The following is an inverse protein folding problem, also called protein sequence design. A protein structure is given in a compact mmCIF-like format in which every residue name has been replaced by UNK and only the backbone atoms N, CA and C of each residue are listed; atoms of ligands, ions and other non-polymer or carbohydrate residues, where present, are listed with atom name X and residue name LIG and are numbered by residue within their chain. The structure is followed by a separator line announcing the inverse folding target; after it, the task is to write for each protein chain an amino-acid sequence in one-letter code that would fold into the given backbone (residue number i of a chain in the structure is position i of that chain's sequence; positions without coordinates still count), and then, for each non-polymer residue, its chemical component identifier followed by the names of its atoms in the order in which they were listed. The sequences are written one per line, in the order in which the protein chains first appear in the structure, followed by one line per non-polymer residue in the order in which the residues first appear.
data_IF_950367467763
#
_entry.id   IF_950367467763
#
_cell.length_a   1.000
_cell.length_b   1.000
_cell.length_c   1.000
_cell.angle_alpha   90.00
_cell.angle_beta   90.00
_cell.angle_gamma   90.00
#
_symmetry.space_group_name_H-M   'P 1'
#
loop_
_entity.id
_entity.type
_entity.pdbx_description
1 polymer ?
#
# COMPACT_ATOMS: atom_id res chain seq x y z
N UNK A 1 -16.93 20.84 -14.90
CA UNK A 1 -16.42 20.38 -15.15
C UNK A 1 -15.57 19.97 -15.13
N UNK A 2 -16.29 20.73 -14.75
CA UNK A 2 -15.47 19.49 -15.45
C UNK A 2 -15.05 19.11 -14.26
N UNK A 3 -14.79 18.99 -14.66
CA UNK A 3 -14.42 18.14 -14.29
C UNK A 3 -13.31 18.06 -14.05
N UNK A 4 -12.94 18.27 -14.38
CA UNK A 4 -12.30 17.58 -14.40
C UNK A 4 -11.37 16.90 -13.76
N UNK A 5 -11.28 17.38 -13.64
CA UNK A 5 -10.46 16.82 -13.23
C UNK A 5 -10.00 16.49 -13.17
N UNK A 6 -10.18 16.58 -13.17
CA UNK A 6 -9.30 16.18 -13.11
C UNK A 6 -9.04 15.63 -13.69
N UNK A 7 -9.41 15.16 -13.29
CA UNK A 7 -8.60 14.68 -13.23
C UNK A 7 -8.33 14.23 -12.74
N UNK A 8 -9.14 14.41 -12.57
CA UNK A 8 -9.02 13.52 -12.52
C UNK A 8 -9.10 13.22 -11.72
N UNK A 9 -9.77 13.93 -11.39
CA UNK A 9 -9.85 13.02 -11.77
C UNK A 9 -10.28 13.41 -11.37
N UNK A 10 -10.82 13.35 -11.39
CA UNK A 10 -11.28 13.24 -12.40
C UNK A 10 -11.14 12.82 -11.61
N UNK A 11 -12.06 12.85 -11.93
CA UNK A 11 -12.46 12.76 -12.11
C UNK A 11 -12.26 12.83 -11.75
N UNK A 12 -12.81 13.14 -11.89
CA UNK A 12 -13.07 12.63 -12.49
C UNK A 12 -12.61 12.72 -11.78
N UNK A 13 -12.88 12.51 -11.69
CA UNK A 13 -13.16 12.93 -11.74
C UNK A 13 -12.85 12.85 -11.14
N UNK A 14 -13.32 13.00 -10.92
CA UNK A 14 -13.69 12.87 -10.59
C UNK A 14 -14.45 13.28 -9.75
N UNK A 15 -13.99 13.99 -9.42
CA UNK A 15 -15.13 14.46 -9.30
C UNK A 15 -16.08 13.64 -8.68
N UNK A 16 -16.40 12.03 -8.88
CA UNK A 16 -17.41 11.34 -8.80
C UNK A 16 -18.35 11.56 -7.40
N UNK A 17 -19.67 11.23 -7.78
CA UNK A 17 -20.23 10.65 -6.31
C UNK A 17 -19.88 9.55 -6.03
N UNK A 18 -20.51 8.96 -4.31
CA UNK A 18 -20.38 7.98 -4.26
C UNK A 18 -21.70 6.76 -4.81
N UNK A 19 -21.57 5.71 -4.81
CA UNK A 19 -22.51 4.91 -5.80
C UNK A 19 -23.47 4.94 -4.16
N UNK A 20 -24.98 4.90 -4.13
CA UNK A 20 -25.76 4.48 -2.89
C UNK A 20 -26.50 3.26 -3.37
N UNK A 21 -26.53 2.75 -2.33
CA UNK A 21 -27.45 0.88 -2.02
C UNK A 21 -28.85 1.76 -2.38
N UNK A 22 -29.41 -0.09 -2.69
CA UNK A 22 -31.00 0.22 -2.69
C UNK A 22 -31.43 0.60 -1.81
N UNK A 23 -30.95 0.80 -0.57
CA UNK A 23 -30.89 1.54 0.98
C UNK A 23 -31.17 3.00 1.09
N UNK A 24 -30.67 3.49 -0.18
CA UNK A 24 -30.08 5.13 -0.11
C UNK A 24 -29.26 5.47 0.91
N UNK A 25 -28.03 4.30 1.52
CA UNK A 25 -27.25 4.78 1.92
C UNK A 25 -25.76 5.29 1.08
N UNK A 26 -24.89 5.52 1.08
CA UNK A 26 -24.26 5.67 0.14
C UNK A 26 -23.10 4.64 0.57
N UNK A 27 -22.33 3.92 -0.74
CA UNK A 27 -21.53 3.46 -0.42
C UNK A 27 -20.34 3.90 -1.44
N UNK A 28 -19.53 3.26 -0.77
CA UNK A 28 -17.95 3.24 -1.28
C UNK A 28 -17.97 2.19 -2.11
N UNK A 29 -17.27 2.84 -3.10
CA UNK A 29 -16.58 2.02 -4.00
C UNK A 29 -15.43 1.59 -3.36
N UNK A 30 -14.76 0.51 -4.55
CA UNK A 30 -13.19 0.07 -3.72
C UNK A 30 -12.32 1.21 -4.19
N UNK A 31 -12.19 1.83 -5.21
CA UNK A 31 -11.16 2.89 -5.12
C UNK A 31 -11.15 4.17 -4.17
N UNK A 32 -12.49 3.97 -3.35
CA UNK A 32 -12.70 5.41 -2.80
C UNK A 32 -12.55 4.50 -1.41
N UNK A 33 -12.50 3.17 -1.07
CA UNK A 33 -12.31 2.91 0.18
C UNK A 33 -10.42 2.84 -0.11
N UNK A 34 -9.83 2.42 -0.91
CA UNK A 34 -8.14 2.26 -0.99
C UNK A 34 -8.00 3.99 -1.05
N UNK A 35 -8.27 5.02 -1.42
CA UNK A 35 -8.13 6.16 -1.52
C UNK A 35 -8.24 6.54 0.19
N UNK A 36 -8.92 6.55 0.62
CA UNK A 36 -9.16 6.69 2.13
C UNK A 36 -8.46 6.12 3.14
N UNK A 37 -8.34 4.53 2.91
CA UNK A 37 -7.56 3.90 3.62
C UNK A 37 -5.99 4.77 3.19
N UNK A 38 -5.27 4.97 1.90
CA UNK A 38 -4.59 5.44 1.66
C UNK A 38 -3.67 6.59 2.74
N UNK A 39 -5.02 7.62 2.96
CA UNK A 39 -4.73 8.96 3.21
C UNK A 39 -4.70 9.09 4.75
N UNK A 40 -5.90 8.14 4.77
CA UNK A 40 -5.61 7.66 6.69
C UNK A 40 -4.15 7.52 7.69
N UNK A 41 -3.20 6.71 6.75
CA UNK A 41 -2.37 5.94 7.33
C UNK A 41 -1.02 5.86 6.23
N UNK A 42 0.17 6.43 7.11
CA UNK A 42 1.20 6.70 6.52
C UNK A 42 1.73 5.69 5.47
N UNK A 43 1.96 4.27 6.18
CA UNK A 43 1.92 3.21 5.40
C UNK A 43 0.92 2.14 5.81
N UNK A 44 0.68 1.69 3.83
CA UNK A 44 -0.07 0.46 3.99
C UNK A 44 0.78 -0.66 3.11
N UNK A 45 0.20 -1.74 3.67
CA UNK A 45 0.51 -3.25 2.75
C UNK A 45 -0.76 -3.88 2.52
N UNK A 46 -0.89 -3.91 0.83
CA UNK A 46 -2.10 -4.95 0.80
C UNK A 46 -1.41 -6.13 0.17
N UNK A 47 -1.94 -7.09 1.03
CA UNK A 47 -1.04 -8.51 1.13
C UNK A 47 -2.36 -9.07 1.08
N UNK A 48 -1.99 -10.64 1.30
CA UNK A 48 -2.71 -11.85 1.17
C UNK A 48 -2.47 -12.28 2.48
N UNK A 49 -3.86 -12.46 2.94
CA UNK A 49 -3.27 -12.40 4.94
C UNK A 49 -3.23 -11.58 5.91
N UNK A 50 -2.87 -11.82 7.10
CA UNK A 50 -2.64 -10.07 7.89
C UNK A 50 -1.14 -10.17 7.81
N UNK A 51 -0.74 -9.13 8.79
CA UNK A 51 0.74 -9.12 9.14
C UNK A 51 1.18 -9.88 10.12
N UNK A 52 0.46 -10.67 10.89
CA UNK A 52 0.28 -11.52 11.73
C UNK A 52 0.31 -12.87 11.22
N UNK A 53 -0.81 -13.53 10.05
CA UNK A 53 -0.66 -14.37 9.57
C UNK A 53 -0.47 -14.24 8.21
N UNK A 54 0.56 -14.17 7.33
CA UNK A 54 0.57 -13.82 6.08
C UNK A 54 0.45 -15.52 5.18
N UNK A 55 -0.39 -14.99 3.56
CA UNK A 55 -1.05 -16.04 3.70
C UNK A 55 -0.14 -16.37 2.35
N UNK A 56 1.17 -16.05 1.80
CA UNK A 56 2.03 -15.91 1.07
C UNK A 56 2.85 -15.33 0.89
N UNK A 57 4.18 -16.34 0.35
CA UNK A 57 5.45 -15.77 0.82
C UNK A 57 5.87 -14.98 0.52
N UNK A 58 5.77 -14.17 -0.95
CA UNK A 58 6.26 -12.45 -0.83
C UNK A 58 5.35 -11.64 -0.36
N UNK A 59 3.87 -11.60 0.29
CA UNK A 59 3.99 -11.05 1.34
C UNK A 59 4.15 -11.02 2.91
N UNK A 60 4.42 -12.15 2.81
CA UNK A 60 5.09 -12.67 4.39
C UNK A 60 6.78 -11.69 4.63
N UNK A 61 7.56 -11.67 2.93
CA UNK A 61 8.72 -11.08 3.16
C UNK A 61 8.82 -9.70 3.47
N UNK A 62 7.29 -9.22 2.65
CA UNK A 62 7.86 -7.51 2.67
C UNK A 62 7.07 -6.77 4.12
N UNK A 63 5.67 -7.76 4.70
CA UNK A 63 5.59 -7.44 6.13
C UNK A 63 6.69 -8.01 7.24
N UNK A 64 7.49 -8.71 6.70
CA UNK A 64 8.48 -9.43 7.02
C UNK A 64 9.69 -7.98 7.83
N UNK A 65 9.87 -7.50 6.24
CA UNK A 65 10.87 -6.05 6.59
C UNK A 65 10.54 -5.16 7.07
N UNK A 66 9.27 -4.58 6.96
CA UNK A 66 8.60 -3.43 7.93
C UNK A 66 8.60 -4.14 9.14
N UNK A 67 7.96 -5.03 9.26
CA UNK A 67 8.09 -5.39 10.89
C UNK A 67 9.77 -5.18 11.62
N UNK A 68 10.61 -5.82 10.39
CA UNK A 68 11.99 -5.70 11.49
C UNK A 68 12.67 -4.06 11.41
N UNK A 69 11.70 -3.56 10.45
CA UNK A 69 12.43 -2.33 10.14
C UNK A 69 11.42 -1.14 11.68
N UNK A 70 10.64 -1.87 12.07
CA UNK A 70 9.94 -1.23 13.25
C UNK A 70 8.75 0.21 12.69
N UNK A 71 8.53 -0.40 11.70
CA UNK A 71 7.73 0.97 10.50
C UNK A 71 6.33 -0.02 10.94
N UNK A 72 5.74 1.22 11.65
CA UNK A 72 3.80 0.96 11.80
C UNK A 72 3.56 1.08 10.52
N UNK A 73 2.65 -0.10 10.26
CA UNK A 73 1.87 -0.20 8.49
C UNK A 73 0.53 -0.49 9.22
N UNK A 74 -0.38 0.11 8.19
CA UNK A 74 -1.69 -1.05 8.23
C UNK A 74 -1.50 -1.72 7.02
N UNK A 75 -2.65 -3.16 7.28
CA UNK A 75 -2.27 -4.19 6.85
C UNK A 75 -3.90 -4.40 5.90
N UNK A 76 -4.00 -4.65 5.04
CA UNK A 76 -4.91 -4.94 4.43
C UNK A 76 -5.66 -6.44 3.51
N UNK A 77 -6.19 -6.90 4.07
CA UNK A 77 -6.21 -8.48 3.62
C UNK A 77 -7.05 -8.57 2.72
N UNK A 78 -6.12 -8.86 0.99
CA UNK A 78 -6.95 -8.78 -0.19
C UNK A 78 -8.15 -10.36 0.49
N UNK A 79 -7.27 -11.07 0.78
CA UNK A 79 -8.48 -12.76 0.52
C UNK A 79 -9.32 -12.22 1.23
N UNK A 80 -9.63 -11.21 1.79
CA UNK A 80 -10.92 -11.28 3.14
C UNK A 80 -12.38 -10.54 1.98
N UNK A 81 -11.67 -9.78 0.67
CA UNK A 81 -12.77 -9.09 -0.05
C UNK A 81 -12.16 -8.89 -1.55
N UNK A 82 -13.10 -9.59 -1.92
CA UNK A 82 -12.45 -9.85 -3.70
C UNK A 82 -12.90 -8.22 -4.63
N UNK A 83 -13.25 -7.71 -4.06
CA UNK A 83 -13.38 -6.08 -4.55
C UNK A 83 -12.56 -5.24 -4.53
N UNK A 84 -11.86 -5.48 -3.06
CA UNK A 84 -10.88 -4.64 -2.84
C UNK A 84 -9.19 -5.50 -3.75
N UNK A 85 -9.45 -6.77 -3.87
CA UNK A 85 -8.69 -7.60 -4.11
C UNK A 85 -8.00 -7.03 -5.79
N UNK A 86 -9.04 -7.19 -6.90
CA UNK A 86 -9.52 -6.88 -8.10
C UNK A 86 -9.20 -4.76 -8.01
N UNK A 87 -9.97 -3.78 -7.07
CA UNK A 87 -9.83 -2.97 -7.14
C UNK A 87 -8.51 -1.76 -6.97
N UNK A 88 -7.44 -2.60 -6.11
CA UNK A 88 -6.54 -2.30 -5.45
C UNK A 88 -5.12 -2.44 -7.00
N UNK A 89 -5.76 -3.69 -8.10
CA UNK A 89 -4.99 -3.92 -9.05
C UNK A 89 -5.35 -2.90 -10.10
N UNK A 90 -6.01 -2.31 -10.00
CA UNK A 90 -6.93 -1.53 -10.56
C UNK A 90 -6.39 0.16 -10.23
N UNK A 91 -6.31 0.05 -9.67
CA UNK A 91 -5.87 1.27 -8.89
C UNK A 91 -4.68 1.93 -9.09
N UNK A 92 -3.55 0.58 -8.81
CA UNK A 92 -2.35 1.05 -9.19
C UNK A 92 -1.74 0.61 -10.62
N UNK A 93 -2.60 0.13 -11.00
CA UNK A 93 -2.12 -0.34 -12.81
C UNK A 93 -1.10 -1.76 -12.59
N UNK A 94 -1.04 -1.60 -11.23
CA UNK A 94 -0.46 -3.21 -11.19
C UNK A 94 -0.69 -4.22 -10.62
N UNK A 95 -0.77 -5.63 -11.24
CA UNK A 95 -1.24 -6.58 -11.48
C UNK A 95 -1.05 -7.38 -10.21
N UNK A 96 -0.37 -7.43 -9.44
CA UNK A 96 0.39 -8.22 -8.61
C UNK A 96 0.05 -7.91 -6.75
N UNK A 97 0.14 -8.55 -6.30
CA UNK A 97 -0.25 -8.70 -4.73
C UNK A 97 1.17 -9.29 -4.10
N UNK A 98 1.90 -8.84 -3.16
CA UNK A 98 1.90 -7.33 -2.27
C UNK A 98 1.80 -6.29 -2.67
N UNK A 99 1.34 -4.95 -2.33
CA UNK A 99 1.38 -3.65 -2.66
C UNK A 99 1.91 -3.01 -1.41
N UNK A 100 3.01 -1.94 -1.70
CA UNK A 100 3.25 -1.20 -0.53
C UNK A 100 3.22 0.17 -1.43
N UNK A 101 2.24 0.96 0.05
CA UNK A 101 1.68 2.39 -0.37
C UNK A 101 2.42 3.10 1.18
N UNK A 102 3.25 4.34 0.74
CA UNK A 102 3.81 5.29 1.17
C UNK A 102 2.87 6.58 1.17
N UNK A 103 2.20 6.75 2.30
CA UNK A 103 2.09 8.46 2.38
C UNK A 103 1.29 8.36 1.34
N UNK A 104 0.30 7.86 0.51
CA UNK A 104 -0.41 7.81 -0.34
C UNK A 104 0.11 7.70 -1.89
N UNK A 105 1.26 7.17 -1.80
CA UNK A 105 1.85 6.87 -3.03
C UNK A 105 2.31 5.53 -3.50
N UNK A 106 2.08 4.86 -3.83
CA UNK A 106 2.24 3.35 -4.86
C UNK A 106 3.84 3.25 -4.83
N UNK A 107 4.34 2.22 -3.72
CA UNK A 107 6.00 1.70 -3.78
C UNK A 107 6.30 0.76 -4.61
N UNK A 108 5.66 -0.19 -4.14
CA UNK A 108 6.00 -1.54 -5.37
C UNK A 108 5.31 -2.83 -4.64
N UNK A 109 5.66 -3.74 -5.11
CA UNK A 109 5.58 -5.11 -4.82
C UNK A 109 7.04 -5.95 -4.00
N UNK A 110 6.62 -6.87 -4.09
CA UNK A 110 7.64 -7.65 -2.70
C UNK A 110 9.37 -7.65 -3.68
N UNK A 111 9.55 -7.74 -5.17
CA UNK A 111 10.40 -7.53 -5.59
C UNK A 111 11.35 -6.28 -5.15
N UNK A 112 10.37 -4.81 -5.51
CA UNK A 112 10.74 -3.62 -5.65
C UNK A 112 11.25 -3.15 -4.27
N UNK A 113 10.49 -4.27 -3.25
CA UNK A 113 10.54 -3.30 -1.95
C UNK A 113 11.68 -3.88 -1.14
N UNK A 114 12.06 -5.12 -1.84
CA UNK A 114 13.15 -6.12 -1.36
C UNK A 114 14.52 -5.22 -1.75
N UNK A 115 14.27 -5.11 -3.30
CA UNK A 115 15.39 -4.32 -4.12
C UNK A 115 15.73 -2.74 -2.75
N UNK A 116 14.87 -2.23 -3.09
CA UNK A 116 14.93 -0.67 -2.26
C UNK A 116 15.39 -0.85 -0.80
N UNK A 117 15.42 -2.03 0.01
CA UNK A 117 15.85 -2.40 1.10
C UNK A 117 17.10 -2.53 1.02
N UNK A 118 17.63 -3.20 0.53
CA UNK A 118 19.02 -3.15 -0.15
C UNK A 118 19.79 -2.30 -0.26
N UNK A 119 19.32 -1.61 -1.12
CA UNK A 119 20.11 -0.38 -1.71
C UNK A 119 20.18 0.69 -0.69
N UNK A 120 19.27 0.48 -0.03
CA UNK A 120 18.93 2.15 0.78
C UNK A 120 17.78 2.79 0.45
N UNK A 121 17.48 2.73 -0.77
CA UNK A 121 16.25 3.43 -1.20
C UNK A 121 14.97 3.67 -0.71
N UNK A 122 14.75 2.33 0.55
CA UNK A 122 13.46 2.39 1.18
C UNK A 122 13.71 3.01 2.49
N UNK A 123 15.11 2.85 2.80
CA UNK A 123 15.11 4.04 3.97
C UNK A 123 15.18 5.69 3.73
N UNK A 124 15.53 5.83 2.62
CA UNK A 124 16.06 7.74 1.46
C UNK A 124 14.06 8.09 1.76
N UNK A 125 13.39 7.03 1.50
CA UNK A 125 12.04 7.16 1.09
C UNK A 125 11.21 7.35 2.26
N UNK A 126 11.63 6.47 3.80
CA UNK A 126 10.78 6.87 4.73
C UNK A 126 11.47 8.80 5.47
N UNK A 127 12.84 8.56 5.06
CA UNK A 127 13.37 10.04 5.78
C UNK A 127 12.71 10.73 4.89
N UNK A 128 12.23 10.79 3.17
CA UNK A 128 11.92 12.41 2.70
C UNK A 128 10.69 11.91 3.04
N UNK A 129 9.59 10.96 3.92
CA UNK A 129 8.43 11.44 3.89
C UNK A 129 7.69 11.09 5.42
N UNK A 130 9.23 11.41 6.22
CA UNK A 130 8.95 11.42 7.53
C UNK A 130 8.40 10.64 8.51
N UNK A 131 8.86 9.31 7.67
CA UNK A 131 8.30 7.62 8.32
C UNK A 131 9.11 6.91 9.18
N UNK A 132 8.87 6.83 10.42
CA UNK A 132 9.89 6.35 11.53
C UNK A 132 9.63 4.87 11.52
N UNK A 133 11.73 5.05 11.00
CA UNK A 133 11.92 3.43 11.16
C UNK A 133 13.12 3.42 12.04
N UNK A 134 13.80 1.74 12.51
CA UNK A 134 15.01 1.23 13.32
C UNK A 134 15.87 1.44 11.73
N UNK A 135 16.82 2.13 11.85
CA UNK A 135 18.45 2.32 11.09
C UNK A 135 18.85 1.19 11.62
N UNK A 136 19.32 1.00 12.62
CA UNK A 136 20.31 0.07 12.71
C UNK A 136 19.88 -1.65 12.37
N UNK A 137 18.07 -1.49 12.15
CA UNK A 137 17.83 -2.55 11.44
C UNK A 137 17.55 -2.91 10.23
N UNK A 138 17.43 -1.36 9.93
CA UNK A 138 17.90 -1.75 8.17
C UNK A 138 19.34 -1.90 8.24
N UNK A 139 20.15 -1.42 8.72
CA UNK A 139 21.47 -1.28 8.41
C UNK A 139 22.08 -2.74 8.71
N UNK A 140 21.22 -3.86 9.26
CA UNK A 140 21.64 -5.17 9.65
C UNK A 140 20.91 -5.42 8.50
N UNK A 141 19.75 -5.58 7.85
CA UNK A 141 19.65 -6.37 6.46
C UNK A 141 20.42 -6.14 5.58
N UNK A 142 20.77 -5.28 5.27
CA UNK A 142 22.17 -4.72 4.06
C UNK A 142 23.23 -6.01 4.52
N UNK A 143 23.57 -5.74 5.72
CA UNK A 143 25.24 -6.49 6.01
C UNK A 143 24.99 -7.78 6.42
N UNK A 144 23.84 -8.14 6.85
CA UNK A 144 23.41 -9.94 6.61
C UNK A 144 23.47 -9.97 4.86
N UNK A 145 22.63 -9.39 4.10
CA UNK A 145 23.10 -9.81 2.83
C UNK A 145 24.37 -9.83 1.95
N UNK A 146 24.75 -8.92 2.86
CA UNK A 146 26.11 -8.85 1.77
C UNK A 146 27.44 -9.27 2.57
N UNK A 147 27.11 -9.92 3.72
CA UNK A 147 28.33 -10.73 4.08
C UNK A 147 27.84 -12.63 3.83
#
# INVERSE_FOLDING_TARGET
MADRPPAGIDRRHDHRLPVTDHKGNATMTAADQIRETIQKNDVVLYMKGTKMMPQCGFSSRVAGVLNYMGVEFADVNVLADAEIRQGIKDFSDWPTIPQLYVKGEFVGGCDIVTEMTLSGELDALFDSKGVTYDKDAANKIREANNG
#
